data_IF_863205360884
#
_entry.id   IF_863205360884
#
_cell.length_a   1.000
_cell.length_b   1.000
_cell.length_c   1.000
_cell.angle_alpha   90.00
_cell.angle_beta   90.00
_cell.angle_gamma   90.00
#
_symmetry.space_group_name_H-M   'P 1'
#
loop_
_entity.id
_entity.type
_entity.pdbx_description
1 polymer ?
#
# COMPACT_ATOMS: atom_id res chain seq x y z
N UNK A 1 11.45 9.94 8.91
CA UNK A 1 11.88 9.11 8.23
C UNK A 1 13.27 8.20 8.02
N UNK A 2 14.02 8.84 9.34
CA UNK A 2 15.41 7.89 9.38
C UNK A 2 15.31 6.28 9.83
N UNK A 3 14.24 5.98 10.52
CA UNK A 3 14.22 4.54 10.81
C UNK A 3 13.87 4.02 9.83
N UNK A 4 13.09 4.02 8.99
CA UNK A 4 12.45 3.65 7.86
C UNK A 4 13.42 2.68 6.72
N UNK A 5 14.58 3.04 6.70
CA UNK A 5 15.60 1.96 6.08
C UNK A 5 16.19 0.58 7.07
N UNK A 6 15.68 0.74 8.36
CA UNK A 6 15.85 -0.30 9.73
C UNK A 6 14.62 -1.08 10.06
N UNK A 7 13.61 -0.73 9.14
CA UNK A 7 11.93 -1.20 9.46
C UNK A 7 11.91 -2.33 8.19
N UNK A 8 12.65 -2.48 8.02
CA UNK A 8 11.93 -3.87 6.62
C UNK A 8 11.05 -4.63 6.45
N UNK A 9 10.61 -4.68 7.46
CA UNK A 9 9.10 -5.88 7.70
C UNK A 9 8.44 -4.84 7.72
N UNK A 10 7.76 -3.86 8.28
CA UNK A 10 7.18 -2.30 8.41
C UNK A 10 7.44 -2.14 6.69
N UNK A 11 7.79 -1.95 6.14
CA UNK A 11 7.94 -1.47 4.21
C UNK A 11 7.35 -3.27 3.68
N UNK A 12 7.53 -4.51 4.00
CA UNK A 12 7.29 -5.22 3.32
C UNK A 12 5.98 -5.62 3.41
N UNK A 13 5.22 -5.13 4.89
CA UNK A 13 3.79 -5.32 5.10
C UNK A 13 3.02 -3.99 4.07
N UNK A 14 3.41 -3.06 3.83
CA UNK A 14 2.90 -1.88 2.92
C UNK A 14 3.12 -2.72 1.48
N UNK A 15 4.30 -2.80 1.24
CA UNK A 15 4.04 -3.35 0.05
C UNK A 15 3.43 -4.70 -0.47
N UNK A 16 2.91 -5.71 0.70
CA UNK A 16 2.09 -6.63 0.18
C UNK A 16 0.82 -6.00 0.63
N UNK A 17 0.35 -5.33 1.47
CA UNK A 17 -0.78 -4.69 1.55
C UNK A 17 -1.11 -4.03 -0.05
N UNK A 18 -0.42 -3.31 -0.63
CA UNK A 18 -0.75 -2.95 -2.08
C UNK A 18 -0.60 -4.07 -2.87
N UNK A 19 0.19 -5.05 -2.80
CA UNK A 19 -0.40 -5.99 -3.48
C UNK A 19 -1.62 -6.72 -3.63
N UNK A 20 -2.04 -7.30 -2.38
CA UNK A 20 -2.87 -8.00 -2.15
C UNK A 20 -4.07 -7.35 -2.18
N UNK A 21 -4.08 -6.12 -1.90
CA UNK A 21 -5.71 -5.19 -1.50
C UNK A 21 -5.55 -5.33 -2.85
N UNK A 22 -4.25 -4.67 -3.57
CA UNK A 22 -4.43 -4.12 -5.09
C UNK A 22 -5.47 -3.38 -4.93
N UNK A 23 -5.72 -2.16 -4.14
CA UNK A 23 -7.19 -1.34 -3.65
C UNK A 23 -7.53 -0.91 -4.72
N UNK A 24 -6.51 -0.15 -5.87
CA UNK A 24 -6.51 0.57 -7.49
C UNK A 24 -6.74 -0.78 -8.38
N UNK A 25 -7.49 -1.34 -8.23
CA UNK A 25 -7.53 -2.55 -9.57
C UNK A 25 -7.01 -2.22 -10.75
N UNK A 26 -7.93 -1.04 -11.28
CA UNK A 26 -7.86 -0.59 -12.33
C UNK A 26 -7.86 0.88 -12.54
N UNK A 27 -6.93 1.25 -12.92
CA UNK A 27 -6.56 2.74 -13.52
C UNK A 27 -7.72 3.67 -13.55
N UNK A 28 -7.56 4.80 -13.41
CA UNK A 28 -8.46 5.93 -14.21
C UNK A 28 -8.30 5.57 -15.57
N UNK A 29 -9.31 5.58 -16.42
CA UNK A 29 -9.14 4.83 -17.97
C UNK A 29 -8.77 5.89 -18.65
N UNK A 30 -7.98 5.25 -19.32
CA UNK A 30 -6.56 5.96 -20.03
C UNK A 30 -7.39 6.18 -21.98
N UNK A 31 -6.76 7.15 -22.45
CA UNK A 31 -7.78 6.96 -24.33
C UNK A 31 -6.14 6.83 -25.08
N UNK A 32 -6.21 6.02 -26.12
CA UNK A 32 -5.08 6.57 -27.45
C UNK A 32 -4.87 8.04 -28.14
N UNK A 33 -4.05 8.42 -27.93
CA UNK A 33 -3.52 9.87 -28.32
C UNK A 33 -3.31 9.86 -29.73
N UNK A 34 -2.99 8.56 -30.28
CA UNK A 34 -2.82 7.98 -31.90
C UNK A 34 -2.78 6.51 -32.20
N UNK A 35 -3.27 5.92 -33.43
CA UNK A 35 -3.19 4.68 -33.82
C UNK A 35 -1.67 4.13 -32.82
N UNK A 36 -2.24 3.08 -32.59
CA UNK A 36 -1.00 2.65 -31.61
C UNK A 36 -0.82 1.24 -32.27
N UNK A 37 0.11 0.03 -31.31
CA UNK A 37 -0.09 -1.46 -31.40
C UNK A 37 0.23 -1.90 -30.15
N UNK A 38 -0.30 -2.60 -29.51
CA UNK A 38 0.49 -3.45 -28.18
C UNK A 38 0.12 -4.64 -28.22
N UNK A 39 1.41 -5.85 -28.55
CA UNK A 39 1.64 -7.09 -28.59
C UNK A 39 1.05 -7.52 -29.78
N UNK A 40 1.25 -6.77 -30.58
CA UNK A 40 1.34 -6.96 -32.21
C UNK A 40 -0.61 -6.60 -32.31
N UNK A 41 -1.44 -5.98 -31.42
CA UNK A 41 -2.82 -5.79 -31.73
C UNK A 41 -2.89 -4.60 -32.36
N UNK A 42 -3.41 -4.12 -33.52
CA UNK A 42 -3.76 -3.06 -33.89
C UNK A 42 -4.82 -1.87 -33.10
N UNK A 43 -4.85 -0.88 -32.65
CA UNK A 43 -5.89 -0.27 -31.33
C UNK A 43 -5.63 1.42 -32.03
N UNK A 44 -6.80 1.66 -32.57
CA UNK A 44 -7.42 3.35 -32.95
C UNK A 44 -6.91 4.20 -31.75
N UNK A 45 -6.90 4.97 -32.83
CA UNK A 45 -6.88 6.58 -31.99
C UNK A 45 -8.27 6.88 -31.31
N UNK A 46 -8.40 7.51 -30.44
CA UNK A 46 -9.21 7.32 -29.40
C UNK A 46 -10.04 6.39 -28.77
N UNK A 47 -9.41 5.43 -28.78
CA UNK A 47 -9.57 4.20 -27.92
C UNK A 47 -9.72 4.26 -26.48
N UNK A 48 -10.87 4.16 -26.10
CA UNK A 48 -10.85 3.43 -24.20
C UNK A 48 -9.91 2.86 -23.60
N UNK A 49 -8.77 2.73 -22.77
CA UNK A 49 -8.29 1.84 -22.20
C UNK A 49 -8.13 1.52 -20.95
N UNK A 50 -8.12 0.32 -19.95
CA UNK A 50 -8.52 0.15 -18.74
C UNK A 50 -6.76 -0.60 -18.53
N UNK A 51 -6.50 -0.25 -17.75
CA UNK A 51 -4.97 -0.89 -16.98
C UNK A 51 -5.11 -1.62 -16.06
N UNK A 52 -5.30 -2.95 -15.97
CA UNK A 52 -5.33 -3.50 -15.07
C UNK A 52 -4.69 -4.19 -14.33
N UNK A 53 -3.52 -3.03 -12.95
CA UNK A 53 -2.90 -3.30 -11.76
C UNK A 53 -3.58 -4.69 -11.12
N UNK A 54 -4.34 -5.10 -10.98
CA UNK A 54 -5.04 -6.26 -9.89
C UNK A 54 -4.14 -7.66 -10.98
N UNK A 55 -4.31 -7.26 -11.80
CA UNK A 55 -4.38 -8.63 -12.74
C UNK A 55 -2.36 -8.66 -12.96
N UNK A 56 -1.63 -7.54 -12.88
CA UNK A 56 -0.28 -7.40 -12.37
C UNK A 56 0.27 -7.93 -10.85
N UNK A 57 -0.70 -7.81 -10.08
CA UNK A 57 -0.44 -8.21 -8.62
C UNK A 57 -0.42 -9.47 -8.35
N UNK A 58 -1.53 -10.20 -9.10
CA UNK A 58 -1.92 -11.18 -8.96
C UNK A 58 -1.26 -12.35 -10.30
N UNK A 59 -0.70 -12.31 -10.53
CA UNK A 59 -0.38 -12.99 -12.10
C UNK A 59 0.88 -14.47 -11.65
N UNK A 60 -0.02 -15.87 -11.18
CA UNK A 60 0.55 -16.73 -10.45
C UNK A 60 2.26 -17.28 -10.96
N UNK A 61 2.36 -16.29 -12.18
CA UNK A 61 3.77 -16.76 -12.86
C UNK A 61 5.05 -15.97 -12.44
N UNK A 62 4.97 -14.34 -11.93
CA UNK A 62 5.06 -13.11 -11.19
C UNK A 62 4.95 -13.82 -9.50
N UNK A 63 4.23 -14.32 -8.98
CA UNK A 63 3.77 -13.68 -7.52
C UNK A 63 3.23 -15.63 -7.35
N UNK A 64 4.33 -16.35 -6.21
CA UNK A 64 3.27 -17.37 -6.17
C UNK A 64 2.77 -17.22 -4.76
N UNK A 65 1.67 -18.23 -5.02
CA UNK A 65 0.50 -17.82 -4.50
C UNK A 65 -0.18 -16.44 -4.04
N UNK A 66 -0.60 -15.97 -4.98
CA UNK A 66 -1.20 -14.72 -5.22
C UNK A 66 -2.26 -14.16 -4.25
N UNK A 67 -2.98 -15.25 -3.72
CA UNK A 67 -4.17 -15.15 -2.65
C UNK A 67 -3.57 -15.10 -1.53
N UNK A 68 -2.50 -15.32 -1.10
CA UNK A 68 -1.95 -15.24 0.31
C UNK A 68 -1.34 -14.49 0.90
N UNK A 69 -1.55 -13.53 1.79
CA UNK A 69 -1.20 -12.37 2.23
C UNK A 69 0.10 -12.96 2.75
N UNK A 70 1.27 -12.27 2.27
CA UNK A 70 2.25 -12.70 2.84
C UNK A 70 3.96 -11.65 3.02
N UNK A 71 3.77 -10.49 4.02
CA UNK A 71 4.95 -9.93 4.40
C UNK A 71 6.41 -10.32 3.91
N UNK A 72 6.92 -12.07 4.06
CA UNK A 72 7.57 -11.70 4.03
C UNK A 72 8.69 -12.51 2.76
N UNK A 73 7.34 -12.34 1.60
CA UNK A 73 7.39 -12.28 0.27
C UNK A 73 8.76 -10.95 -0.26
N UNK A 74 8.57 -10.21 0.81
CA UNK A 74 9.56 -8.68 0.02
C UNK A 74 10.42 -8.76 0.71
N UNK A 75 10.84 -10.01 1.76
CA UNK A 75 12.54 -9.60 2.35
C UNK A 75 13.44 -10.65 1.78
N UNK A 76 14.67 -10.16 1.59
CA UNK A 76 16.05 -11.05 1.01
C UNK A 76 16.29 -12.31 1.83
N UNK A 77 17.23 -12.83 1.80
CA UNK A 77 17.58 -13.68 2.92
C UNK A 77 18.37 -13.16 4.20
N UNK A 78 18.43 -11.87 4.06
CA UNK A 78 19.36 -11.37 5.42
C UNK A 78 18.50 -10.44 5.74
N UNK A 79 16.78 -10.46 5.47
CA UNK A 79 15.67 -9.51 6.14
C UNK A 79 15.82 -8.01 5.56
N UNK A 80 16.57 -7.76 4.25
CA UNK A 80 16.23 -6.69 4.19
C UNK A 80 15.23 -6.80 3.04
N UNK A 81 14.32 -5.25 2.45
CA UNK A 81 13.59 -5.53 1.60
C UNK A 81 14.18 -5.56 0.08
N UNK A 82 13.81 -6.54 -0.76
CA UNK A 82 14.31 -7.00 -1.95
C UNK A 82 13.41 -5.82 -2.91
N UNK A 83 14.11 -4.67 -2.90
CA UNK A 83 13.93 -3.46 -4.18
C UNK A 83 13.41 -3.74 -5.27
N UNK A 84 14.28 -4.98 -6.15
CA UNK A 84 13.40 -5.50 -7.38
C UNK A 84 12.03 -6.13 -7.11
N UNK A 85 11.78 -6.87 -6.30
CA UNK A 85 10.61 -7.62 -6.28
C UNK A 85 9.41 -6.30 -5.52
N UNK A 86 10.02 -4.99 -4.60
CA UNK A 86 9.31 -4.12 -4.50
C UNK A 86 9.13 -3.09 -5.73
N UNK A 87 9.18 -3.27 -6.38
CA UNK A 87 9.13 -1.89 -7.54
C UNK A 87 8.39 -2.82 -8.32
N UNK A 88 8.31 -4.07 -8.41
CA UNK A 88 7.55 -4.77 -9.28
C UNK A 88 5.70 -4.77 -8.89
N UNK A 89 5.38 -4.35 -7.73
CA UNK A 89 4.40 -4.14 -7.43
C UNK A 89 3.73 -2.88 -8.35
N UNK A 90 2.22 -2.75 -9.03
CA UNK A 90 1.92 -2.27 -9.15
C UNK A 90 0.45 -1.43 -9.30
N UNK A 91 0.70 -0.15 -8.25
CA UNK A 91 -0.56 0.52 -8.15
C UNK A 91 -1.23 2.20 -7.93
N UNK A 92 0.59 2.78 -8.34
CA UNK A 92 0.45 3.70 -8.29
C UNK A 92 0.20 3.87 -10.25
N UNK A 93 0.34 3.03 -10.82
CA UNK A 93 0.32 3.04 -12.47
C UNK A 93 1.42 3.07 -12.84
N UNK A 94 2.04 3.53 -14.00
CA UNK A 94 3.02 4.21 -14.69
C UNK A 94 3.60 5.07 -15.71
N UNK A 95 4.31 5.42 -16.27
CA UNK A 95 4.25 7.00 -17.51
C UNK A 95 3.78 7.98 -17.18
N UNK A 96 3.15 8.54 -18.02
CA UNK A 96 2.98 9.98 -18.32
C UNK A 96 1.62 10.32 -16.75
N UNK A 97 0.60 9.09 -16.95
CA UNK A 97 -0.31 9.73 -15.94
C UNK A 97 -0.20 8.65 -14.70
N UNK A 98 1.04 8.27 -14.54
CA UNK A 98 1.50 7.81 -12.97
C UNK A 98 1.33 8.68 -11.91
N UNK A 99 0.81 8.37 -10.87
CA UNK A 99 0.75 9.55 -9.78
C UNK A 99 1.83 10.00 -8.92
N UNK A 100 1.28 11.12 -9.14
CA UNK A 100 2.20 12.38 -8.23
C UNK A 100 2.65 12.18 -6.78
N UNK A 101 1.78 11.27 -6.28
CA UNK A 101 1.68 11.84 -4.63
C UNK A 101 2.57 9.79 -4.44
N UNK A 102 2.72 9.49 -5.20
CA UNK A 102 3.57 8.40 -4.68
C UNK A 102 4.42 7.88 -3.22
N UNK A 103 5.20 9.25 -3.55
CA UNK A 103 6.71 9.17 -2.41
C UNK A 103 5.65 9.85 -1.32
N UNK A 104 5.08 10.84 -1.05
CA UNK A 104 4.47 11.86 0.01
C UNK A 104 2.94 10.13 0.34
N UNK A 105 2.46 9.31 -0.08
CA UNK A 105 1.62 8.24 0.28
C UNK A 105 2.54 7.22 1.12
N UNK A 106 3.52 6.98 0.26
CA UNK A 106 4.41 5.97 1.13
C UNK A 106 4.70 6.08 2.58
N UNK A 107 5.64 7.71 2.67
CA UNK A 107 5.91 8.39 3.82
C UNK A 107 5.02 8.44 4.70
N UNK A 108 3.44 8.83 4.13
CA UNK A 108 2.20 8.98 5.11
C UNK A 108 2.03 7.61 5.55
N UNK A 109 1.61 6.63 5.02
CA UNK A 109 1.37 5.66 5.27
C UNK A 109 2.63 4.34 6.76
N UNK A 110 3.55 4.76 5.85
CA UNK A 110 4.94 4.63 6.70
C UNK A 110 4.85 4.66 8.16
N UNK A 111 5.02 5.89 8.06
CA UNK A 111 4.57 7.01 9.45
C UNK A 111 3.09 6.56 10.41
N UNK A 112 1.98 6.43 10.00
CA UNK A 112 0.57 5.68 10.23
C UNK A 112 0.92 4.58 10.78
N UNK A 113 1.30 3.52 10.25
CA UNK A 113 1.51 2.12 10.12
C UNK A 113 2.55 2.11 11.62
N UNK A 114 3.11 2.76 11.61
CA UNK A 114 4.70 2.80 12.33
C UNK A 114 4.08 2.94 13.68
N UNK A 115 3.83 4.29 14.01
CA UNK A 115 3.17 4.30 15.01
C UNK A 115 1.77 3.55 15.67
N UNK A 116 1.22 3.49 14.58
CA UNK A 116 -0.18 2.66 15.21
C UNK A 116 0.20 1.31 15.93
N UNK A 117 1.02 0.54 14.92
CA UNK A 117 1.40 -0.69 15.37
C UNK A 117 2.47 -0.60 16.90
N UNK A 118 3.51 0.13 16.76
CA UNK A 118 4.52 0.49 18.08
C UNK A 118 3.33 1.00 19.23
N UNK A 119 2.16 1.70 18.86
CA UNK A 119 1.61 2.11 19.94
C UNK A 119 0.29 1.66 20.22
N UNK A 120 -0.12 0.59 19.66
CA UNK A 120 -1.54 0.18 20.23
C UNK A 120 -1.65 -1.48 19.50
N UNK A 121 -2.50 -1.78 20.11
CA UNK A 121 -3.38 -3.32 19.80
C UNK A 121 -4.64 -3.56 19.26
N UNK A 122 -4.45 -3.91 18.08
CA UNK A 122 -5.55 -4.35 17.32
C UNK A 122 -6.22 -5.59 17.06
N UNK A 123 -7.36 -5.81 17.80
CA UNK A 123 -7.94 -6.75 17.86
C UNK A 123 -9.77 -6.91 17.05
N UNK A 124 -9.83 -7.89 15.65
CA UNK A 124 -10.94 -7.86 15.22
C UNK A 124 -12.01 -8.13 16.01
N UNK A 125 -13.31 -7.82 15.85
CA UNK A 125 -14.66 -7.76 16.20
C UNK A 125 -14.93 -9.62 16.41
N UNK A 126 -14.54 -10.64 17.39
CA UNK A 126 -14.87 -12.19 17.24
C UNK A 126 -16.76 -12.38 16.91
N UNK A 127 -17.36 -11.58 16.98
CA UNK A 127 -18.84 -11.48 16.72
C UNK A 127 -19.28 -11.11 15.39
N UNK A 128 -18.14 -10.36 14.92
CA UNK A 128 -18.38 -10.34 13.00
C UNK A 128 -17.59 -11.46 12.11
N UNK A 129 -18.54 -12.07 11.02
CA UNK A 129 -18.21 -13.04 10.35
C UNK A 129 -16.97 -12.45 9.85
N UNK A 130 -15.82 -13.72 9.44
CA UNK A 130 -14.53 -13.56 9.45
C UNK A 130 -14.13 -13.81 8.04
N UNK A 131 -15.05 -13.02 7.62
CA UNK A 131 -15.52 -12.43 6.03
C UNK A 131 -15.56 -11.08 5.85
N UNK A 132 -14.47 -10.45 5.39
CA UNK A 132 -14.61 -8.71 4.91
C UNK A 132 -15.50 -8.77 3.55
N UNK A 133 -16.62 -8.08 3.72
CA UNK A 133 -17.01 -7.58 2.20
C UNK A 133 -16.60 -6.16 1.75
N UNK A 134 -16.57 -6.23 0.43
CA UNK A 134 -16.20 -4.79 -0.04
C UNK A 134 -17.02 -3.98 -1.20
N UNK A 135 -16.72 -2.68 -1.51
CA UNK A 135 -17.22 -1.83 -1.96
C UNK A 135 -16.35 -1.42 -3.64
N UNK A 136 -17.18 -1.98 -4.62
CA UNK A 136 -16.14 -2.32 -5.59
C UNK A 136 -16.55 -0.91 -6.43
N UNK A 137 -15.71 0.36 -6.77
CA UNK A 137 -15.35 0.98 -7.90
C UNK A 137 -13.93 1.48 -8.17
N UNK A 138 -13.44 2.94 -8.08
CA UNK A 138 -12.24 3.24 -8.70
C UNK A 138 -10.94 2.02 -7.63
N UNK A 139 -11.92 2.41 -6.20
CA UNK A 139 -11.18 2.51 -5.06
C UNK A 139 -11.88 0.89 -4.61
N UNK A 140 -11.33 -0.36 -4.37
CA UNK A 140 -11.81 -1.36 -3.49
C UNK A 140 -11.70 -0.78 -1.59
N UNK A 141 -13.04 -0.72 -1.53
CA UNK A 141 -12.75 -0.22 0.39
C UNK A 141 -13.76 -1.43 0.59
N UNK A 142 -13.25 -1.44 2.04
CA UNK A 142 -13.80 -2.40 3.22
C UNK A 142 -15.43 -1.68 3.35
N UNK A 143 -16.27 -2.57 3.18
CA UNK A 143 -17.23 -2.37 4.05
C UNK A 143 -17.65 -2.17 5.53
N UNK A 144 -18.19 -1.54 6.27
CA UNK A 144 -17.75 -1.17 7.64
C UNK A 144 -17.72 -2.53 8.46
N UNK A 145 -16.73 -2.65 9.23
CA UNK A 145 -16.54 -3.28 9.96
C UNK A 145 -15.80 -2.97 11.32
N UNK A 146 -15.70 -3.40 12.83
CA UNK A 146 -15.53 -3.06 14.05
C UNK A 146 -13.83 -3.62 14.17
N UNK A 147 -13.39 -2.75 14.79
CA UNK A 147 -12.14 -3.32 15.42
C UNK A 147 -11.92 -2.55 16.83
N UNK A 148 -11.42 -3.74 17.87
CA UNK A 148 -11.20 -3.17 19.28
C UNK A 148 -9.57 -2.63 19.49
N UNK A 149 -9.35 -1.89 19.52
CA UNK A 149 -8.33 -0.97 20.05
C UNK A 149 -7.62 -0.62 21.12
N UNK A 150 -6.61 -1.32 21.68
CA UNK A 150 -6.12 -0.47 23.06
C UNK A 150 -4.75 -0.52 23.18
N UNK A 151 -3.89 0.43 24.00
CA UNK A 151 -2.89 0.97 24.12
C UNK A 151 -2.00 0.30 24.61
N UNK A 152 -0.39 -0.24 23.88
CA UNK A 152 0.55 -1.00 24.38
C UNK A 152 1.01 -0.98 25.73
N UNK A 153 0.57 0.46 25.92
CA UNK A 153 1.49 1.16 27.19
C UNK A 153 1.05 2.83 27.23
N UNK A 154 1.24 3.56 28.13
CA UNK A 154 1.10 4.82 28.22
C UNK A 154 1.58 5.40 27.16
N UNK A 155 1.26 6.69 26.73
CA UNK A 155 1.28 7.76 26.15
C UNK A 155 2.04 9.03 26.54
N UNK A 156 2.29 8.74 27.71
CA UNK A 156 3.39 9.54 28.22
C UNK A 156 4.87 10.17 27.65
N UNK A 157 5.33 9.14 27.09
CA UNK A 157 6.43 9.38 25.87
C UNK A 157 6.27 9.70 24.85
N UNK A 158 5.09 9.69 24.40
CA UNK A 158 4.97 10.47 22.73
C UNK A 158 4.56 11.91 23.14
N UNK A 159 3.80 11.94 24.04
CA UNK A 159 3.01 13.12 24.74
C UNK A 159 4.60 14.36 25.03
N UNK A 160 4.85 13.27 25.89
CA UNK A 160 6.42 14.25 26.15
C UNK A 160 7.48 14.49 24.72
N UNK A 161 7.30 13.60 24.13
CA UNK A 161 8.10 14.18 22.69
C UNK A 161 7.52 14.90 22.02
N UNK A 162 5.85 15.10 21.58
CA UNK A 162 5.02 16.03 21.13
C UNK A 162 5.75 17.44 21.69
N UNK A 163 5.45 17.77 22.65
CA UNK A 163 5.94 19.09 23.93
C UNK A 163 7.03 19.27 23.10
N UNK A 164 8.23 18.36 23.52
CA UNK A 164 9.31 18.87 23.28
C UNK A 164 9.63 19.85 21.89
N UNK A 165 9.17 18.97 21.10
CA UNK A 165 8.96 19.25 19.34
C UNK A 165 8.60 20.67 19.12
N UNK A 166 7.53 20.65 19.80
CA UNK A 166 6.99 22.62 19.68
C UNK A 166 7.53 23.55 20.64
N UNK A 167 8.08 22.92 21.94
CA UNK A 167 9.03 24.41 22.49
C UNK A 167 10.41 24.51 21.33
N UNK A 168 10.64 22.95 20.84
CA UNK A 168 12.13 23.84 19.75
C UNK A 168 11.62 24.65 18.40
N UNK A 169 10.52 24.42 18.15
CA UNK A 169 9.73 25.25 17.02
C UNK A 169 9.13 26.78 17.43
N UNK A 170 8.15 26.87 18.91
CA UNK A 170 8.26 28.38 19.17
C UNK A 170 9.57 28.75 19.89
N UNK A 171 10.82 28.38 19.88
CA UNK A 171 12.38 28.91 19.77
C UNK A 171 13.09 29.28 18.63
N UNK A 172 12.51 29.46 17.82
CA UNK A 172 13.08 29.47 16.44
C UNK A 172 12.12 30.97 15.90
#
# INVERSE_FOLDING_TARGET
MGDQPNLPYVMAFLYETMRFSSFMPVTIPHATTANTFVLGYYIPKDTVIFVNQWSVNHDPVKWPNPEDFDPARFLDKDGFINKELASSVMIFSVGKRRCIGEELSKMLLFLFISILAHQCNFKANQNEPSKMSFSYGLTIKPKFFKIHVALRESMELLDSAVQKLQTEEAGQ
#
